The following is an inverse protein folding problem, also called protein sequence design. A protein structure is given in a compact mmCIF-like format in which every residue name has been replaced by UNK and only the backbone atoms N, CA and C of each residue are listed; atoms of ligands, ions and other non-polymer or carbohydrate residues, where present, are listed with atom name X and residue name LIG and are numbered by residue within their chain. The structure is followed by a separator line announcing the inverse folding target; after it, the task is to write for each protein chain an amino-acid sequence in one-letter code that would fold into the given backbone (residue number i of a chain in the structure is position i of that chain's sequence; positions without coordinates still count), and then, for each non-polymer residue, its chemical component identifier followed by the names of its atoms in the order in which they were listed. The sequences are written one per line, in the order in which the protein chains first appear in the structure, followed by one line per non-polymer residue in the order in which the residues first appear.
data_IF_271201513226
#
_entry.id   IF_271201513226
#
_cell.length_a   1.000
_cell.length_b   1.000
_cell.length_c   1.000
_cell.angle_alpha   90.00
_cell.angle_beta   90.00
_cell.angle_gamma   90.00
#
_symmetry.space_group_name_H-M   'P 1'
#
loop_
_entity.id
_entity.type
_entity.pdbx_description
1 polymer ?
#
# COMPACT_ATOMS: atom_id res chain seq x y z
N UNK A 1 22.91 15.33 -0.02
CA UNK A 1 21.82 14.91 -1.35
C UNK A 1 20.21 14.12 -0.91
N UNK A 2 19.62 15.05 -1.10
CA UNK A 2 18.13 14.71 -0.99
C UNK A 2 18.19 13.14 -0.98
N UNK A 3 17.63 12.29 0.18
CA UNK A 3 17.49 10.95 -0.56
C UNK A 3 16.02 10.55 -0.73
N UNK A 4 15.35 11.12 -1.24
CA UNK A 4 14.24 11.57 -1.75
C UNK A 4 14.45 10.56 -3.65
N UNK A 5 13.10 10.10 -3.75
CA UNK A 5 13.05 9.74 -4.99
C UNK A 5 11.98 10.24 -5.74
N UNK A 6 11.33 10.34 -4.93
CA UNK A 6 10.07 10.96 -5.32
C UNK A 6 9.30 12.21 -4.80
N UNK A 7 9.12 13.26 -5.25
CA UNK A 7 8.90 14.92 -4.77
C UNK A 7 7.98 15.15 -5.08
N UNK A 8 6.46 15.43 -4.56
CA UNK A 8 5.55 16.29 -5.07
C UNK A 8 5.71 17.19 -4.09
N UNK A 9 5.80 19.14 -4.63
CA UNK A 9 6.27 20.15 -4.07
C UNK A 9 4.97 20.85 -4.51
N UNK A 10 3.57 20.81 -3.79
CA UNK A 10 2.64 21.78 -4.11
C UNK A 10 2.24 21.66 -5.73
N UNK A 11 2.23 20.03 -6.04
CA UNK A 11 1.50 19.50 -7.17
C UNK A 11 -0.16 19.77 -7.47
N UNK A 12 -0.12 20.64 -8.50
CA UNK A 12 -1.82 20.96 -8.53
C UNK A 12 -2.06 20.15 -10.31
N UNK A 13 -3.03 19.10 -10.32
CA UNK A 13 -3.89 19.48 -11.34
C UNK A 13 -5.41 19.82 -11.40
N UNK A 14 -5.92 20.58 -12.76
CA UNK A 14 -7.28 21.10 -13.00
C UNK A 14 -7.37 20.32 -14.13
N UNK A 15 -8.91 19.95 -14.13
CA UNK A 15 -9.58 19.11 -15.17
C UNK A 15 -11.21 19.85 -14.77
N UNK A 16 -11.35 20.75 -15.56
CA UNK A 16 -12.58 21.81 -15.97
C UNK A 16 -12.87 21.93 -14.28
N UNK A 17 -14.01 21.29 -13.47
CA UNK A 17 -14.09 22.13 -12.16
C UNK A 17 -13.46 21.38 -11.09
N UNK A 18 -12.65 19.72 -11.31
CA UNK A 18 -12.39 19.13 -10.33
C UNK A 18 -11.23 19.26 -10.45
N UNK A 19 -10.09 19.83 -9.46
CA UNK A 19 -9.23 19.97 -8.76
C UNK A 19 -8.50 18.99 -7.88
N UNK A 20 -7.42 18.59 -8.54
CA UNK A 20 -6.12 17.73 -7.96
C UNK A 20 -4.87 18.67 -7.04
N UNK A 21 -4.84 18.10 -5.67
CA UNK A 21 -3.71 19.19 -4.69
C UNK A 21 -4.32 20.65 -4.63
N UNK A 22 -3.60 20.93 -3.45
CA UNK A 22 -2.19 20.61 -3.80
C UNK A 22 -1.92 19.59 -3.28
N UNK A 23 -0.94 18.77 -3.55
CA UNK A 23 -0.03 17.56 -2.94
C UNK A 23 1.06 18.15 -2.67
N UNK A 24 1.67 17.48 -1.68
CA UNK A 24 3.10 17.59 -1.09
C UNK A 24 3.51 16.13 -0.17
N UNK A 25 4.21 15.79 -0.40
CA UNK A 25 5.00 14.87 -0.03
C UNK A 25 6.33 14.18 -0.67
N UNK A 26 7.13 13.10 0.10
CA UNK A 26 8.09 12.88 -0.71
C UNK A 26 8.35 11.18 -0.06
N UNK A 27 8.74 10.61 -1.23
CA UNK A 27 9.36 8.95 -0.74
C UNK A 27 10.76 8.94 -0.95
N UNK A 28 11.26 8.42 0.09
CA UNK A 28 12.42 7.87 0.26
C UNK A 28 12.80 6.76 -0.39
N UNK A 29 14.57 6.50 -0.62
CA UNK A 29 15.15 5.15 -1.32
C UNK A 29 14.74 4.29 -0.32
N UNK A 30 14.55 3.06 -0.84
CA UNK A 30 13.91 1.93 -0.11
C UNK A 30 12.35 1.89 0.57
N UNK A 31 11.77 3.00 0.35
CA UNK A 31 10.44 3.05 1.32
C UNK A 31 9.36 2.65 0.40
N UNK A 32 8.49 1.75 0.93
CA UNK A 32 7.15 1.45 0.48
C UNK A 32 6.05 2.19 0.57
N UNK A 33 5.64 2.98 -0.43
CA UNK A 33 5.05 3.95 0.44
C UNK A 33 3.25 3.49 -0.62
N UNK A 34 2.38 3.64 0.43
CA UNK A 34 1.12 3.34 -0.20
C UNK A 34 0.26 4.36 -0.33
N UNK A 35 -0.22 4.87 -1.40
CA UNK A 35 -1.28 5.82 -2.19
C UNK A 35 -2.49 5.34 -1.45
N UNK A 36 -3.42 6.27 -0.75
CA UNK A 36 -4.36 5.23 0.06
C UNK A 36 -5.44 6.21 -0.50
N UNK A 37 -6.89 6.11 -0.73
CA UNK A 37 -8.22 6.63 -1.57
C UNK A 37 -9.02 6.40 -1.70
N UNK A 38 -9.88 6.60 -1.72
CA UNK A 38 -11.28 5.91 -2.26
C UNK A 38 -10.99 6.17 -4.34
N UNK A 39 -11.57 5.61 -4.93
CA UNK A 39 -11.92 5.60 -6.46
C UNK A 39 -12.19 6.99 -6.43
N UNK A 40 -11.39 7.54 -7.74
CA UNK A 40 -11.75 9.30 -7.84
C UNK A 40 -10.52 10.24 -7.16
N UNK A 41 -10.07 9.77 -5.99
CA UNK A 41 -9.54 10.74 -5.39
C UNK A 41 -8.10 11.79 -5.77
N UNK A 42 -8.01 10.74 -6.46
CA UNK A 42 -6.81 11.46 -7.63
C UNK A 42 -5.19 10.95 -7.64
N UNK A 43 -5.10 9.82 -6.66
CA UNK A 43 -4.02 8.74 -6.80
C UNK A 43 -3.73 8.37 -8.49
N UNK A 44 -4.32 7.63 -9.21
CA UNK A 44 -3.56 7.91 -10.47
C UNK A 44 -3.43 8.70 -11.50
N UNK A 45 -4.04 10.04 -11.03
CA UNK A 45 -3.53 11.54 -11.45
C UNK A 45 -1.92 11.52 -10.88
N UNK A 46 -2.12 11.21 -9.66
CA UNK A 46 -0.16 11.98 -9.22
C UNK A 46 0.47 10.82 -9.98
N UNK A 47 0.29 9.70 -9.98
CA UNK A 47 1.34 8.49 -10.43
C UNK A 47 1.06 9.16 -12.02
N UNK A 48 0.46 9.50 -12.88
CA UNK A 48 0.25 10.00 -14.20
C UNK A 48 1.57 11.38 -14.39
N UNK A 49 0.99 12.31 -13.38
CA UNK A 49 2.18 13.98 -13.04
C UNK A 49 3.43 12.80 -12.96
N UNK A 50 3.72 11.81 -11.96
CA UNK A 50 5.00 11.39 -11.52
C UNK A 50 5.94 10.79 -12.78
N UNK A 51 5.01 10.11 -13.75
CA UNK A 51 5.90 9.85 -14.83
C UNK A 51 6.02 10.42 -16.25
N UNK A 52 5.38 11.68 -16.05
CA UNK A 52 5.51 12.83 -16.85
C UNK A 52 4.42 12.18 -17.67
N UNK A 53 2.85 11.89 -17.76
CA UNK A 53 2.20 11.29 -18.68
C UNK A 53 1.05 12.54 -18.83
N UNK A 54 1.06 13.61 -17.26
CA UNK A 54 0.34 14.39 -17.18
C UNK A 54 1.14 15.65 -16.76
N UNK A 55 1.40 16.56 -17.48
CA UNK A 55 1.25 17.95 -16.62
C UNK A 55 0.84 18.18 -15.60
N UNK A 56 1.03 18.72 -14.23
CA UNK A 56 0.76 19.50 -13.59
C UNK A 56 0.30 21.03 -14.70
N UNK A 57 -0.66 21.77 -13.31
CA UNK A 57 -1.26 22.91 -13.85
C UNK A 57 -0.63 23.53 -12.78
N UNK A 58 -0.16 23.81 -11.87
CA UNK A 58 0.79 24.49 -10.89
C UNK A 58 1.55 23.24 -9.68
N UNK A 59 2.62 23.76 -9.33
CA UNK A 59 3.52 23.29 -8.18
C UNK A 59 4.71 22.24 -8.80
N UNK A 60 5.09 21.41 -8.36
CA UNK A 60 6.29 20.42 -9.70
C UNK A 60 5.97 19.35 -8.88
N UNK A 61 6.70 18.10 -9.75
CA UNK A 61 7.02 16.85 -9.03
C UNK A 61 8.37 16.17 -9.94
N UNK A 62 9.13 15.85 -9.22
CA UNK A 62 10.03 14.97 -8.98
C UNK A 62 10.51 13.96 -9.38
N UNK A 63 11.02 13.13 -9.97
CA UNK A 63 11.47 11.95 -9.82
C UNK A 63 12.89 11.80 -9.74
N UNK A 64 13.34 10.90 -9.21
CA UNK A 64 15.11 11.21 -8.78
C UNK A 64 15.78 12.42 -9.13
N UNK A 65 15.11 13.63 -8.57
CA UNK A 65 15.73 14.92 -8.89
C UNK A 65 15.45 15.55 -10.32
N UNK A 66 14.87 14.56 -10.68
CA UNK A 66 14.82 15.36 -12.34
C UNK A 66 13.09 15.68 -12.63
N UNK A 67 12.94 16.49 -13.59
CA UNK A 67 11.54 16.92 -13.80
C UNK A 67 10.92 15.87 -14.94
N UNK A 68 10.20 14.95 -14.39
CA UNK A 68 9.86 13.95 -15.95
C UNK A 68 9.05 14.19 -17.41
N UNK A 69 8.87 15.39 -17.27
CA UNK A 69 8.13 16.57 -18.16
C UNK A 69 9.55 16.69 -19.37
N UNK A 70 10.59 17.22 -18.70
CA UNK A 70 11.42 17.52 -19.23
C UNK A 70 12.38 16.88 -19.55
N UNK A 71 12.96 15.93 -18.74
CA UNK A 71 13.74 14.68 -18.94
C UNK A 71 13.60 13.38 -18.82
N UNK A 72 12.29 13.32 -19.50
CA UNK A 72 11.67 12.14 -19.24
C UNK A 72 11.73 10.96 -19.61
N UNK A 73 12.99 10.48 -20.47
CA UNK A 73 13.80 9.43 -21.02
C UNK A 73 14.61 9.18 -19.49
N UNK A 74 15.58 10.24 -19.12
CA UNK A 74 16.58 10.38 -17.46
C UNK A 74 16.08 9.62 -16.71
N UNK A 75 14.61 10.59 -16.49
CA UNK A 75 14.16 10.25 -14.90
C UNK A 75 13.33 8.98 -15.16
N UNK A 76 12.39 8.21 -15.69
CA UNK A 76 12.21 7.28 -16.20
C UNK A 76 12.83 5.95 -15.98
N UNK A 77 14.50 6.22 -16.73
CA UNK A 77 15.09 4.66 -16.51
C UNK A 77 15.61 4.24 -15.69
N UNK A 78 15.10 2.66 -15.37
CA UNK A 78 15.06 2.25 -13.74
C UNK A 78 13.83 2.41 -13.17
N UNK A 79 12.59 2.68 -14.03
CA UNK A 79 11.77 2.94 -12.67
C UNK A 79 10.68 1.68 -13.90
N UNK A 80 10.29 0.92 -13.19
CA UNK A 80 9.22 -0.11 -13.77
C UNK A 80 7.67 0.46 -13.05
N UNK A 81 6.60 0.31 -14.50
CA UNK A 81 5.27 0.59 -14.09
C UNK A 81 4.35 -0.33 -14.56
N UNK A 82 3.22 -0.28 -13.50
CA UNK A 82 1.99 -1.26 -13.64
C UNK A 82 1.06 -0.65 -13.37
N UNK A 83 0.19 -0.30 -14.73
CA UNK A 83 -1.04 0.82 -14.64
C UNK A 83 -2.28 -0.43 -13.60
N UNK A 84 -3.12 0.22 -12.96
CA UNK A 84 -4.33 -0.37 -12.73
C UNK A 84 -5.42 -1.24 -13.68
N UNK A 85 -5.33 -0.97 -15.06
CA UNK A 85 -5.91 -1.87 -16.35
C UNK A 85 -4.61 -1.72 -16.97
N UNK A 86 -4.26 -2.97 -17.26
CA UNK A 86 -2.84 -3.27 -18.06
C UNK A 86 -4.15 -3.62 -19.71
N UNK A 87 -3.06 -2.81 -20.30
CA UNK A 87 -3.36 -2.59 -22.10
C UNK A 87 -2.78 -3.68 -22.78
N UNK A 88 -2.34 -4.84 -22.73
CA UNK A 88 -1.49 -5.55 -23.18
C UNK A 88 -2.09 -6.52 -24.30
N UNK A 89 -1.54 -6.62 -25.86
CA UNK A 89 -1.73 -6.98 -26.88
C UNK A 89 -2.76 -8.62 -26.44
N UNK A 90 -3.95 -8.49 -27.15
CA UNK A 90 -4.30 -10.28 -26.17
C UNK A 90 -3.85 -11.46 -27.11
N UNK A 91 -3.28 -10.62 -28.40
CA UNK A 91 -2.61 -12.18 -29.89
C UNK A 91 -1.47 -12.60 -29.36
N UNK A 92 -0.79 -11.30 -28.54
CA UNK A 92 0.60 -11.98 -28.36
C UNK A 92 0.77 -13.08 -26.75
N UNK A 93 1.78 -13.79 -26.45
CA UNK A 93 2.15 -14.16 -25.23
C UNK A 93 2.64 -13.86 -24.43
N UNK A 94 2.80 -14.14 -23.38
CA UNK A 94 3.76 -13.47 -22.17
C UNK A 94 4.99 -12.96 -22.63
N UNK A 95 5.72 -14.22 -22.63
CA UNK A 95 7.14 -13.82 -23.08
C UNK A 95 7.55 -13.04 -24.79
N UNK A 96 6.11 -13.08 -25.49
CA UNK A 96 6.95 -11.81 -26.83
C UNK A 96 6.08 -10.47 -26.44
N UNK A 97 5.41 -9.78 -25.20
CA UNK A 97 5.30 -9.14 -24.48
C UNK A 97 6.04 -8.43 -23.52
N UNK A 98 7.04 -9.51 -22.46
CA UNK A 98 8.05 -9.22 -22.15
C UNK A 98 9.46 -9.02 -23.37
N UNK A 99 9.60 -9.43 -24.22
CA UNK A 99 10.43 -9.37 -25.13
C UNK A 99 10.44 -7.90 -25.66
N UNK A 100 9.35 -7.49 -25.91
CA UNK A 100 9.06 -6.43 -26.52
C UNK A 100 9.58 -5.52 -25.51
N UNK A 101 9.23 -5.66 -24.22
CA UNK A 101 9.37 -4.68 -23.20
C UNK A 101 11.00 -4.65 -22.92
N UNK A 102 11.72 -5.98 -22.81
CA UNK A 102 12.96 -5.73 -22.85
C UNK A 102 13.64 -4.47 -23.97
N UNK A 103 13.01 -4.91 -25.35
CA UNK A 103 13.57 -4.19 -26.28
C UNK A 103 13.70 -2.47 -26.13
N UNK A 104 12.49 -2.29 -25.48
CA UNK A 104 12.30 -0.89 -24.88
C UNK A 104 12.77 -0.31 -23.89
N UNK A 105 13.14 -1.05 -22.85
CA UNK A 105 14.53 -0.92 -21.92
C UNK A 105 15.99 -0.88 -22.40
N UNK A 106 16.30 -1.26 -23.54
CA UNK A 106 17.22 -1.51 -23.86
C UNK A 106 18.41 -2.38 -23.32
N UNK A 107 17.36 -3.79 -22.86
CA UNK A 107 17.98 -4.81 -22.48
C UNK A 107 18.35 -5.77 -23.83
N UNK A 108 19.99 -5.98 -23.61
CA UNK A 108 20.44 -6.71 -25.01
C UNK A 108 21.03 -7.95 -24.61
N UNK A 109 21.13 -8.38 -23.71
CA UNK A 109 21.59 -9.89 -23.12
C UNK A 109 21.19 -10.07 -22.14
N UNK A 110 20.97 -11.79 -22.34
CA UNK A 110 20.34 -12.29 -21.52
C UNK A 110 18.89 -12.46 -21.22
N UNK A 111 18.23 -12.37 -22.55
CA UNK A 111 16.68 -11.54 -22.59
C UNK A 111 15.62 -12.77 -22.13
N UNK A 112 15.91 -13.82 -22.52
CA UNK A 112 15.51 -14.93 -22.31
C UNK A 112 15.21 -15.38 -20.96
N UNK A 113 16.35 -15.34 -20.26
CA UNK A 113 16.38 -15.74 -18.66
C UNK A 113 15.73 -14.39 -17.89
N UNK A 114 16.24 -13.43 -18.28
CA UNK A 114 15.08 -12.27 -17.72
C UNK A 114 13.88 -12.41 -17.79
N UNK A 115 13.54 -12.81 -18.67
CA UNK A 115 11.64 -13.06 -19.00
C UNK A 115 11.51 -14.35 -18.21
N UNK A 116 12.14 -15.53 -18.31
CA UNK A 116 11.89 -16.64 -17.18
C UNK A 116 11.78 -16.17 -15.81
N UNK A 117 12.92 -15.33 -15.47
CA UNK A 117 13.30 -14.89 -14.05
C UNK A 117 11.84 -14.23 -14.04
N UNK A 118 11.20 -13.25 -14.00
CA UNK A 118 9.97 -12.28 -14.09
C UNK A 118 8.81 -13.03 -14.06
N UNK A 119 8.95 -13.68 -15.45
CA UNK A 119 7.63 -14.82 -15.20
C UNK A 119 7.43 -15.75 -13.94
N UNK A 120 8.44 -16.32 -13.88
CA UNK A 120 8.65 -17.35 -12.60
C UNK A 120 8.24 -16.67 -11.13
N UNK A 121 9.00 -15.53 -10.74
CA UNK A 121 8.17 -14.70 -9.74
C UNK A 121 7.12 -14.23 -9.44
N UNK A 122 6.38 -13.80 -10.62
CA UNK A 122 4.97 -13.16 -10.42
C UNK A 122 4.48 -14.35 -10.86
N UNK A 123 4.73 -15.93 -10.92
CA UNK A 123 4.36 -17.12 -10.66
C UNK A 123 3.01 -17.28 -12.06
N UNK A 124 3.22 -17.01 -13.38
CA UNK A 124 2.70 -17.30 -15.08
C UNK A 124 3.92 -18.29 -15.69
N UNK A 125 5.07 -19.08 -15.40
CA UNK A 125 5.83 -19.46 -16.10
C UNK A 125 5.35 -20.44 -16.99
N UNK A 126 4.28 -21.42 -16.45
CA UNK A 126 3.82 -22.29 -16.81
C UNK A 126 2.91 -21.63 -18.23
N UNK A 127 2.36 -20.27 -18.78
CA UNK A 127 1.66 -19.80 -19.04
C UNK A 127 2.37 -18.74 -20.18
N UNK A 128 3.69 -18.72 -20.52
CA UNK A 128 4.41 -18.01 -21.30
C UNK A 128 4.55 -18.31 -22.72
N UNK A 129 4.05 -19.09 -22.91
CA UNK A 129 4.01 -19.68 -24.47
C UNK A 129 2.34 -19.48 -24.43
N UNK A 130 1.65 -19.35 -23.71
CA UNK A 130 -0.17 -19.00 -24.05
C UNK A 130 -0.57 -17.57 -24.39
N UNK A 131 -1.60 -17.43 -25.58
CA UNK A 131 -1.65 -16.49 -26.03
C UNK A 131 -2.42 -15.59 -24.58
N UNK A 132 -2.40 -14.28 -24.20
CA UNK A 132 -2.79 -13.17 -23.20
C UNK A 132 -4.77 -13.37 -23.18
N UNK A 133 -4.88 -13.81 -24.79
CA UNK A 133 -6.18 -13.91 -24.72
C UNK A 133 -6.85 -14.97 -23.70
N UNK A 134 -6.22 -15.88 -23.35
CA UNK A 134 -6.60 -17.36 -22.23
C UNK A 134 -5.93 -17.03 -20.84
N UNK A 135 -5.48 -16.20 -20.95
CA UNK A 135 -5.28 -15.83 -19.53
C UNK A 135 -6.42 -14.64 -18.74
N UNK A 136 -6.59 -15.44 -17.29
CA UNK A 136 -7.39 -15.13 -16.36
C UNK A 136 -6.55 -13.09 -16.04
N UNK A 137 -8.10 -12.55 -15.47
CA UNK A 137 -7.34 -10.56 -15.26
C UNK A 137 -6.33 -11.06 -13.86
N UNK A 138 -6.62 -11.55 -13.76
CA UNK A 138 -5.31 -11.56 -12.24
C UNK A 138 -3.87 -12.23 -12.61
N UNK A 139 -3.95 -13.41 -14.31
CA UNK A 139 -2.72 -13.85 -14.86
C UNK A 139 -2.17 -12.16 -15.35
N UNK A 140 -3.15 -11.56 -16.08
CA UNK A 140 -2.71 -10.38 -17.04
C UNK A 140 -2.27 -9.36 -16.02
N UNK A 141 -3.04 -9.27 -15.25
CA UNK A 141 -2.25 -8.26 -13.69
C UNK A 141 -1.27 -8.58 -13.78
N UNK A 142 -0.77 -10.10 -12.97
CA UNK A 142 0.24 -10.23 -12.88
C UNK A 142 1.33 -10.33 -14.00
N UNK A 143 0.90 -10.16 -15.05
CA UNK A 143 2.30 -10.19 -16.42
C UNK A 143 2.79 -8.21 -16.79
N UNK A 144 1.61 -7.73 -16.33
CA UNK A 144 1.70 -6.22 -16.13
C UNK A 144 2.64 -5.70 -14.80
N UNK A 145 2.93 -6.72 -13.79
CA UNK A 145 4.07 -6.55 -12.45
C UNK A 145 4.71 -6.98 -13.54
N UNK A 146 4.74 -7.85 -14.33
CA UNK A 146 6.25 -8.84 -14.57
C UNK A 146 7.10 -8.12 -15.68
N UNK A 147 6.05 -6.80 -16.61
CA UNK A 147 6.66 -5.82 -17.37
C UNK A 147 7.62 -5.33 -16.13
N UNK A 148 6.79 -4.30 -15.48
CA UNK A 148 7.13 -3.53 -14.69
C UNK A 148 8.77 -4.11 -13.70
N UNK A 149 8.70 -5.58 -13.58
CA UNK A 149 9.88 -6.07 -13.29
C UNK A 149 10.91 -6.59 -13.31
N UNK A 150 11.03 -5.85 -14.81
CA UNK A 150 12.03 -6.33 -15.95
C UNK A 150 13.51 -5.32 -16.23
N UNK A 151 14.28 -5.88 -16.48
CA UNK A 151 15.71 -5.33 -15.79
C UNK A 151 16.05 -4.91 -15.02
N UNK A 152 15.35 -5.29 -13.12
CA UNK A 152 15.25 -4.93 -12.40
C UNK A 152 15.61 -3.50 -11.66
N UNK A 153 14.65 -2.75 -11.89
CA UNK A 153 14.25 -1.33 -11.69
C UNK A 153 14.45 -0.85 -10.62
N UNK A 154 15.23 0.10 -10.11
CA UNK A 154 15.40 0.85 -8.73
C UNK A 154 13.70 1.02 -8.06
N UNK A 155 13.35 1.58 -8.81
CA UNK A 155 11.48 2.18 -8.36
C UNK A 155 10.74 1.26 -8.87
N UNK A 156 9.62 1.20 -8.32
CA UNK A 156 8.33 0.82 -9.11
C UNK A 156 7.42 1.53 -8.49
N UNK A 157 6.58 1.79 -9.93
CA UNK A 157 5.29 2.50 -9.46
C UNK A 157 3.72 1.82 -9.93
N UNK A 158 3.21 1.36 -8.74
CA UNK A 158 2.19 0.26 -9.31
C UNK A 158 0.97 0.95 -8.81
N UNK A 159 -0.02 1.15 -9.77
CA UNK A 159 -1.69 1.74 -9.68
C UNK A 159 -2.66 0.33 -9.72
N UNK A 160 -2.82 -0.03 -8.58
CA UNK A 160 -3.86 -0.98 -7.99
C UNK A 160 -3.48 -2.53 -8.15
N UNK A 161 -1.96 -2.83 -8.07
CA UNK A 161 -1.25 -4.16 -8.51
C UNK A 161 -2.31 -5.26 -7.98
N UNK A 162 -3.04 -5.01 -6.95
CA UNK A 162 -3.99 -6.42 -6.55
C UNK A 162 -4.96 -6.57 -7.03
N UNK A 163 -5.54 -5.37 -7.55
CA UNK A 163 -7.03 -5.40 -8.02
C UNK A 163 -7.43 -6.63 -9.14
N UNK A 164 -8.35 -7.29 -8.86
CA UNK A 164 -9.00 -9.16 -9.94
C UNK A 164 -7.74 -9.90 -9.51
N UNK A 165 -6.85 -9.85 -8.77
CA UNK A 165 -6.32 -11.10 -8.03
C UNK A 165 -6.99 -12.18 -7.17
N UNK A 166 -6.88 -13.15 -7.10
CA UNK A 166 -7.91 -13.67 -6.06
C UNK A 166 -6.90 -14.27 -4.91
N UNK A 167 -7.20 -14.58 -3.55
CA UNK A 167 -6.46 -14.66 -2.21
C UNK A 167 -5.23 -14.86 -1.93
N UNK A 168 -4.95 -16.33 -2.91
CA UNK A 168 -3.63 -16.75 -3.15
C UNK A 168 -2.76 -16.21 -4.19
N UNK A 169 -3.36 -15.37 -5.03
CA UNK A 169 -2.22 -14.68 -5.90
C UNK A 169 -1.83 -13.09 -5.49
N UNK A 170 -2.88 -12.41 -4.55
CA UNK A 170 -2.74 -11.70 -4.08
C UNK A 170 -1.68 -11.79 -2.84
N UNK A 171 -1.79 -12.96 -2.36
CA UNK A 171 -0.74 -13.14 -1.00
C UNK A 171 1.01 -13.63 -2.00
N UNK A 172 1.10 -14.21 -3.08
CA UNK A 172 2.24 -14.44 -4.00
C UNK A 172 2.86 -13.20 -4.12
N UNK A 173 2.11 -12.41 -4.66
CA UNK A 173 2.31 -10.97 -5.51
C UNK A 173 2.99 -9.89 -4.06
N UNK A 174 2.21 -9.94 -2.73
CA UNK A 174 2.99 -9.75 -1.90
C UNK A 174 3.90 -9.54 -1.50
N UNK A 175 4.56 -10.78 -1.63
CA UNK A 175 5.56 -12.01 -1.34
C UNK A 175 6.73 -11.32 -1.99
N UNK A 176 6.49 -11.32 -3.46
CA UNK A 176 7.35 -10.47 -4.37
C UNK A 176 7.91 -9.28 -4.47
N UNK A 177 6.77 -8.01 -3.78
CA UNK A 177 7.15 -6.81 -3.84
C UNK A 177 7.43 -6.72 -2.58
N UNK A 178 7.61 -7.73 -1.52
CA UNK A 178 8.18 -7.48 -0.32
C UNK A 178 9.99 -7.72 -0.17
N UNK A 179 9.79 -8.70 -0.79
CA UNK A 179 11.43 -9.49 -1.44
C UNK A 179 11.91 -8.08 -2.09
N UNK A 180 11.12 -7.41 -3.49
CA UNK A 180 11.84 -6.59 -4.20
C UNK A 180 11.69 -5.93 -3.04
N UNK A 181 11.73 -5.32 -2.19
CA UNK A 181 11.72 -3.84 -1.14
C UNK A 181 13.08 -4.55 -0.14
N UNK A 182 13.07 -5.56 0.50
CA UNK A 182 13.91 -6.23 1.21
C UNK A 182 15.52 -6.26 0.38
N UNK A 183 15.70 -6.41 -1.09
CA UNK A 183 16.48 -6.01 -1.72
C UNK A 183 16.73 -4.23 -2.45
N UNK A 184 16.16 -3.29 -1.22
CA UNK A 184 16.81 -2.23 -1.74
C UNK A 184 15.56 -1.39 -2.66
N UNK A 185 14.83 -1.85 -3.26
CA UNK A 185 13.56 -1.40 -3.97
C UNK A 185 12.90 -0.12 -3.33
N UNK A 186 12.48 0.76 -4.09
CA UNK A 186 11.70 1.47 -4.06
C UNK A 186 10.04 1.68 -4.52
N UNK A 187 9.54 1.47 -3.69
CA UNK A 187 8.04 1.45 -4.35
C UNK A 187 6.76 2.66 -3.92
N UNK A 188 6.32 2.86 -4.96
CA UNK A 188 4.73 3.98 -4.80
C UNK A 188 3.95 2.89 -5.40
N UNK A 189 3.05 2.57 -4.59
CA UNK A 189 1.81 1.67 -4.68
C UNK A 189 0.51 2.65 -4.58
N UNK A 190 -0.22 2.89 -5.54
CA UNK A 190 -1.90 3.24 -4.84
C UNK A 190 -2.47 1.47 -4.72
N UNK A 191 -3.26 1.84 -3.57
CA UNK A 191 -4.23 1.02 -3.10
C UNK A 191 -5.82 1.56 -2.77
N UNK A 192 -6.60 0.86 -2.18
CA UNK A 192 -7.84 1.28 -1.71
C UNK A 192 -8.40 -0.10 -0.85
N UNK A 193 -7.70 -0.71 -0.50
CA UNK A 193 -7.39 -1.80 0.34
C UNK A 193 -6.39 -1.83 1.60
N UNK A 194 -7.35 -1.38 2.96
CA UNK A 194 -5.82 -1.31 3.56
C UNK A 194 -5.37 -2.55 4.42
N UNK A 195 -5.70 -3.52 3.86
CA UNK A 195 -4.89 -4.41 4.51
C UNK A 195 -3.32 -5.09 3.35
N UNK A 196 -3.83 -4.48 2.14
CA UNK A 196 -2.77 -4.63 1.93
C UNK A 196 -1.69 -3.63 2.12
N UNK A 197 -2.07 -2.32 2.47
CA UNK A 197 -0.74 -1.24 3.03
C UNK A 197 -0.84 -1.74 4.63
N UNK A 198 -1.31 -2.56 5.50
CA UNK A 198 -0.88 -2.73 6.37
C UNK A 198 0.06 -3.87 6.97
N UNK A 199 0.20 -4.53 5.48
CA UNK A 199 0.97 -5.71 5.24
C UNK A 199 2.58 -5.38 4.93
N UNK A 200 2.78 -4.43 3.95
CA UNK A 200 3.45 -4.34 3.23
C UNK A 200 3.93 -2.84 3.40
N UNK A 201 3.22 -1.29 3.65
CA UNK A 201 3.90 -0.37 3.42
C UNK A 201 4.53 0.32 4.55
N UNK A 202 5.80 0.81 4.27
CA UNK A 202 6.21 1.26 5.41
C UNK A 202 6.18 3.05 5.82
N UNK A 203 5.20 3.47 4.96
CA UNK A 203 4.67 4.37 4.97
C UNK A 203 3.40 4.90 3.74
N UNK A 204 2.65 5.74 4.01
CA UNK A 204 1.08 5.65 3.78
C UNK A 204 1.21 7.26 3.44
N UNK A 205 0.27 7.77 2.14
CA UNK A 205 -0.32 8.90 1.86
C UNK A 205 -1.64 8.80 1.64
N UNK A 206 -2.53 9.63 2.60
CA UNK A 206 -4.18 9.18 2.12
C UNK A 206 -4.33 10.65 1.16
N UNK A 207 -5.08 10.20 0.27
CA UNK A 207 -6.01 11.46 -0.63
C UNK A 207 -7.17 11.09 -0.78
N UNK A 208 -7.63 12.16 -0.53
CA UNK A 208 -9.29 12.67 -0.48
C UNK A 208 -10.31 13.54 -1.26
N UNK A 209 -10.51 13.79 -2.20
CA UNK A 209 -11.15 14.92 -2.65
C UNK A 209 -10.10 15.41 -3.36
N UNK A 210 -9.24 15.29 -4.05
CA UNK A 210 -8.32 15.65 -4.54
C UNK A 210 -6.88 16.22 -3.61
N UNK A 211 -7.31 15.98 -2.03
CA UNK A 211 -5.86 16.43 -1.10
C UNK A 211 -5.69 15.46 -0.30
N UNK A 212 -4.41 15.59 -0.11
CA UNK A 212 -3.59 14.86 0.80
C UNK A 212 -3.89 14.81 2.36
N UNK A 213 -4.71 14.01 3.06
CA UNK A 213 -5.09 14.30 4.07
C UNK A 213 -3.96 13.71 5.36
N UNK A 214 -3.27 12.88 4.86
CA UNK A 214 -2.20 12.35 6.12
C UNK A 214 -1.12 12.18 4.96
N UNK A 215 -0.10 12.00 5.37
CA UNK A 215 1.30 11.37 4.96
C UNK A 215 2.13 10.63 6.67
N UNK A 216 2.51 9.50 7.17
CA UNK A 216 2.98 8.88 7.66
C UNK A 216 3.42 7.62 7.65
N UNK A 217 3.49 6.81 9.01
CA UNK A 217 3.67 5.41 9.21
C UNK A 217 2.00 4.86 9.46
N UNK A 218 1.98 3.26 9.13
CA UNK A 218 0.75 3.11 9.16
C UNK A 218 0.29 3.31 11.23
N UNK A 219 0.97 3.03 11.43
CA UNK A 219 0.89 3.23 13.05
C UNK A 219 0.49 4.84 13.22
N UNK A 220 1.36 5.48 12.99
CA UNK A 220 0.98 7.06 13.40
C UNK A 220 -0.92 7.45 12.59
N UNK A 221 -0.98 7.25 11.22
CA UNK A 221 -2.15 7.10 10.67
C UNK A 221 -3.09 7.30 11.82
N UNK A 222 -3.27 5.45 12.68
CA UNK A 222 -3.99 5.20 13.28
C UNK A 222 -4.29 5.98 14.75
N UNK A 223 -3.41 5.99 15.40
CA UNK A 223 -2.51 6.87 16.60
C UNK A 223 -3.29 8.54 16.21
N UNK A 224 -3.52 9.21 15.19
CA UNK A 224 -3.55 10.72 14.47
C UNK A 224 -5.35 10.85 14.64
N UNK A 225 -5.77 9.51 13.70
CA UNK A 225 -7.07 9.20 13.82
C UNK A 225 -8.28 8.94 14.55
N UNK A 226 -7.63 7.79 15.41
CA UNK A 226 -8.48 7.22 16.65
C UNK A 226 -7.79 8.22 17.91
N UNK A 227 -8.74 8.31 19.29
CA UNK A 227 -8.17 8.38 20.14
C UNK A 227 -7.98 7.35 21.24
N UNK A 228 -8.33 5.88 20.47
CA UNK A 228 -7.98 4.92 21.75
C UNK A 228 -7.51 3.76 20.25
N UNK A 229 -7.29 2.89 20.82
CA UNK A 229 -6.71 1.42 20.39
C UNK A 229 -7.62 0.37 20.78
N UNK A 230 -7.75 -0.48 20.33
CA UNK A 230 -8.59 -1.85 20.98
C UNK A 230 -7.55 -2.84 21.11
N UNK A 231 -7.67 -3.62 22.09
CA UNK A 231 -7.07 -4.72 22.50
C UNK A 231 -8.10 -5.45 22.96
N UNK A 232 -8.22 -6.79 21.98
CA UNK A 232 -9.80 -8.24 21.89
C UNK A 232 -8.18 -9.17 22.44
N UNK A 233 -9.41 -9.72 23.90
CA UNK A 233 -9.14 -10.54 24.23
C UNK A 233 -9.90 -11.60 24.54
N UNK A 234 -9.66 -13.27 24.87
CA UNK A 234 -10.46 -14.32 24.83
C UNK A 234 -9.77 -15.10 25.75
N UNK A 235 -10.83 -15.37 26.77
CA UNK A 235 -10.57 -16.35 28.26
C UNK A 235 -11.38 -16.78 28.61
N UNK A 236 -11.15 -18.48 29.33
CA UNK A 236 -12.44 -18.90 29.90
C UNK A 236 -11.81 -18.76 31.38
N UNK A 237 -13.35 -18.68 32.22
CA UNK A 237 -13.23 -18.19 33.79
C UNK A 237 -13.00 -16.90 34.28
N UNK A 238 -13.02 -16.29 33.15
CA UNK A 238 -13.33 -14.87 33.67
C UNK A 238 -13.96 -14.47 34.20
N UNK A 239 -13.79 -14.11 35.74
CA UNK A 239 -15.01 -13.43 36.88
C UNK A 239 -14.92 -11.86 37.12
N UNK A 240 -16.11 -11.55 36.95
CA UNK A 240 -16.01 -9.94 37.71
C UNK A 240 -14.84 -9.07 38.09
N UNK A 241 -13.73 -10.03 39.43
CA UNK A 241 -12.71 -9.37 39.89
C UNK A 241 -11.54 -9.06 38.57
N UNK A 242 -11.29 -9.87 37.64
CA UNK A 242 -10.51 -9.64 36.63
C UNK A 242 -10.93 -9.00 35.64
N UNK A 243 -12.10 -8.68 35.51
CA UNK A 243 -12.76 -7.37 34.38
C UNK A 243 -12.23 -6.12 35.21
N UNK A 244 -13.08 -5.75 36.40
CA UNK A 244 -12.76 -4.54 37.60
C UNK A 244 -11.34 -4.50 37.25
N UNK A 245 -10.58 -5.58 37.27
CA UNK A 245 -9.23 -5.51 37.62
C UNK A 245 -8.31 -4.79 36.35
N UNK A 246 -8.95 -5.44 35.38
CA UNK A 246 -8.40 -4.84 33.85
C UNK A 246 -8.95 -3.46 33.62
N UNK A 247 -10.41 -3.25 34.04
CA UNK A 247 -10.94 -1.60 33.83
C UNK A 247 -10.25 -0.68 34.84
N UNK A 248 -9.30 -0.77 36.16
CA UNK A 248 -8.48 0.07 36.57
C UNK A 248 -6.84 0.22 35.76
N UNK A 249 -6.51 -0.59 35.15
CA UNK A 249 -4.98 -0.37 34.26
C UNK A 249 -5.39 1.33 33.53
N UNK A 250 -4.07 1.83 34.08
CA UNK A 250 -3.53 3.18 33.26
C UNK A 250 -3.50 3.15 32.01
N UNK A 251 -4.22 3.69 31.61
CA UNK A 251 -5.10 3.63 29.84
C UNK A 251 -5.56 3.03 29.65
N UNK A 252 -6.88 2.48 30.22
CA UNK A 252 -7.80 1.75 29.67
C UNK A 252 -9.06 2.47 29.77
N UNK A 253 -9.81 2.84 28.37
CA UNK A 253 -10.41 3.93 28.68
C UNK A 253 -12.47 3.18 28.69
N UNK A 254 -12.25 2.05 28.34
CA UNK A 254 -13.29 1.50 28.43
C UNK A 254 -13.45 -0.21 27.82
N UNK A 255 -14.40 -0.73 28.77
CA UNK A 255 -14.50 -2.37 28.46
C UNK A 255 -15.76 -2.95 28.03
N UNK A 256 -16.05 -3.34 27.00
CA UNK A 256 -16.80 -4.44 26.29
C UNK A 256 -16.75 -5.84 26.43
N UNK A 257 -18.17 -6.38 26.84
CA UNK A 257 -17.80 -7.79 26.91
C UNK A 257 -18.42 -8.56 25.67
N UNK A 258 -18.15 -9.81 24.86
CA UNK A 258 -18.15 -10.15 23.91
C UNK A 258 -18.55 -11.31 24.25
N UNK A 259 -19.22 -12.30 22.77
CA UNK A 259 -19.30 -13.85 23.07
C UNK A 259 -17.86 -14.77 23.04
N UNK A 260 -17.06 -14.56 24.47
CA UNK A 260 -16.14 -15.44 24.95
C UNK A 260 -14.71 -14.39 25.41
N UNK A 261 -14.61 -13.42 25.49
CA UNK A 261 -13.77 -12.39 25.97
C UNK A 261 -14.15 -10.93 26.41
N UNK A 262 -13.57 -10.17 26.02
CA UNK A 262 -13.29 -9.10 26.35
C UNK A 262 -12.98 -7.79 25.07
N UNK A 263 -13.31 -7.16 24.59
CA UNK A 263 -13.01 -5.62 23.83
C UNK A 263 -12.12 -4.37 24.68
N UNK A 264 -10.92 -4.33 24.80
CA UNK A 264 -10.82 -3.31 26.18
C UNK A 264 -9.92 -2.12 24.91
N UNK A 265 -10.93 -0.85 25.34
CA UNK A 265 -10.29 0.19 24.63
C UNK A 265 -9.26 1.04 25.27
N UNK A 266 -8.25 1.24 24.58
CA UNK A 266 -7.14 1.74 25.36
C UNK A 266 -6.73 3.28 25.05
N UNK A 267 -6.01 4.12 25.38
CA UNK A 267 -5.69 5.07 25.47
C UNK A 267 -4.31 5.06 24.46
N UNK A 268 -4.39 5.71 22.78
CA UNK A 268 -3.12 5.50 21.89
C UNK A 268 -1.43 5.28 22.66
N UNK A 269 -1.00 4.82 22.13
CA UNK A 269 0.50 4.68 22.70
C UNK A 269 0.42 4.01 24.21
N UNK A 270 -0.46 3.43 24.83
CA UNK A 270 -0.49 2.41 26.10
C UNK A 270 -0.22 1.01 25.54
N UNK A 271 1.00 0.09 26.18
CA UNK A 271 0.44 -1.35 25.40
C UNK A 271 0.01 -1.74 26.63
N UNK A 272 -1.15 -1.90 26.68
CA UNK A 272 -2.07 -2.50 28.23
C UNK A 272 -1.77 -4.24 28.12
N UNK A 273 -1.17 -5.05 26.74
CA UNK A 273 -1.23 -6.54 26.92
C UNK A 273 -0.85 -7.27 28.17
N UNK A 274 0.44 -7.08 28.08
CA UNK A 274 1.73 -7.73 29.43
C UNK A 274 0.26 -7.97 30.58
N UNK A 275 -0.18 -6.39 30.65
CA UNK A 275 -0.80 -6.11 32.23
C UNK A 275 -1.94 -7.13 32.21
N UNK A 276 -3.07 -6.94 30.99
CA UNK A 276 -3.88 -7.64 30.78
C UNK A 276 -4.27 -9.04 30.82
N UNK A 277 -2.79 -9.12 30.44
CA UNK A 277 -2.85 -10.79 30.28
C UNK A 277 -2.09 -11.38 31.93
N UNK A 278 -1.14 -10.69 32.53
CA UNK A 278 -0.53 -10.76 33.92
C UNK A 278 -1.94 -11.00 34.94
N UNK A 279 -2.79 -10.29 34.84
CA UNK A 279 -4.09 -9.76 35.29
C UNK A 279 -5.15 -11.39 35.13
N UNK A 280 -5.48 -11.53 34.19
CA UNK A 280 -5.86 -12.56 33.59
C UNK A 280 -5.57 -14.04 34.02
N UNK A 281 -4.16 -14.47 34.28
CA UNK A 281 -3.52 -15.37 34.84
C UNK A 281 -3.31 -15.24 36.22
N UNK A 282 -2.99 -13.91 36.89
CA UNK A 282 -3.41 -14.32 38.46
C UNK A 282 -4.65 -14.20 39.10
N UNK A 283 -5.79 -14.35 38.20
CA UNK A 283 -6.58 -14.38 38.23
C UNK A 283 -7.71 -15.89 37.99
N UNK A 284 -6.45 -16.55 38.01
CA UNK A 284 -6.51 -18.21 37.64
C UNK A 284 -7.79 -18.35 36.51
N UNK A 285 -7.96 -17.36 35.47
CA UNK A 285 -8.57 -17.36 34.39
C UNK A 285 -7.48 -18.12 33.17
N UNK A 286 -7.93 -19.00 31.57
CA UNK A 286 -7.33 -19.76 31.33
C UNK A 286 -7.37 -18.03 30.28
N UNK A 287 -5.91 -17.79 29.80
CA UNK A 287 -5.77 -16.60 28.48
C UNK A 287 -6.01 -17.40 27.34
N UNK A 288 -6.89 -17.36 26.58
CA UNK A 288 -6.32 -18.07 25.14
C UNK A 288 -6.01 -16.99 23.77
N UNK A 289 -6.60 -16.05 24.10
CA UNK A 289 -5.95 -14.96 22.72
C UNK A 289 -5.73 -13.79 23.28
N UNK A 290 -5.02 -12.96 23.06
CA UNK A 290 -4.63 -11.46 23.22
C UNK A 290 -3.98 -10.51 22.39
N UNK A 291 -4.68 -10.11 21.89
CA UNK A 291 -4.05 -9.29 20.13
C UNK A 291 -5.02 -7.75 20.26
N UNK A 292 -3.83 -7.34 19.20
CA UNK A 292 -4.94 -5.62 18.89
C UNK A 292 -5.77 -5.79 18.64
N UNK A 293 -6.96 -4.82 18.35
CA UNK A 293 -8.40 -4.99 17.72
C UNK A 293 -8.14 -4.89 15.92
N UNK A 294 -8.80 -5.81 15.59
CA UNK A 294 -9.01 -5.54 14.03
C UNK A 294 -8.97 -4.85 13.58
N UNK A 295 -8.66 -4.40 12.30
CA UNK A 295 -8.94 -3.72 10.92
C UNK A 295 -8.80 -2.05 11.93
N UNK A 296 -7.38 -2.09 12.61
CA UNK A 296 -7.66 -0.08 12.87
C UNK A 296 -7.20 0.78 12.31
N UNK A 297 -6.40 0.37 11.36
CA UNK A 297 -5.88 1.25 10.33
C UNK A 297 -7.46 1.66 9.13
N UNK A 298 -8.36 0.63 8.97
CA UNK A 298 -9.33 0.59 8.42
C UNK A 298 -10.31 1.80 9.21
N UNK A 299 -10.49 2.06 10.21
CA UNK A 299 -11.21 2.17 10.90
C UNK A 299 -10.74 4.06 11.43
N UNK A 300 -9.43 3.87 11.47
CA UNK A 300 -8.43 5.31 10.85
C UNK A 300 -8.67 5.90 10.05
N UNK A 301 -9.13 5.24 8.80
CA UNK A 301 -9.42 5.70 7.06
C UNK A 301 -10.52 6.11 7.04
N UNK A 302 -11.61 5.64 7.67
CA UNK A 302 -12.83 6.03 7.41
C UNK A 302 -12.92 7.30 8.45
N UNK A 303 -12.70 7.61 9.50
CA UNK A 303 -12.31 8.45 10.54
C UNK A 303 -11.77 9.65 10.25
N UNK A 304 -10.53 9.06 9.50
CA UNK A 304 -9.77 10.42 8.47
C UNK A 304 -10.80 11.21 7.21
N UNK A 305 -11.77 10.43 6.43
CA UNK A 305 -12.53 10.49 5.79
C UNK A 305 -13.43 11.42 6.34
N UNK A 306 -14.57 11.44 7.52
CA UNK A 306 -15.72 12.05 7.56
C UNK A 306 -14.96 13.50 7.86
N UNK A 307 -13.56 13.33 9.14
CA UNK A 307 -12.95 14.77 9.44
C UNK A 307 -12.46 15.58 7.90
N UNK A 308 -12.21 15.02 6.55
CA UNK A 308 -11.99 15.33 5.86
C UNK A 308 -12.87 15.76 4.83
N UNK A 309 -14.36 15.59 5.12
CA UNK A 309 -15.25 16.21 4.56
C UNK A 309 -16.11 17.09 5.35
N UNK A 310 -16.10 17.08 6.70
CA UNK A 310 -16.27 18.18 7.47
C UNK A 310 -15.28 19.39 7.04
N UNK A 311 -14.63 19.73 6.92
CA UNK A 311 -13.68 20.40 6.25
C UNK A 311 -13.59 21.34 5.08
N UNK A 312 -14.63 20.39 4.31
CA UNK A 312 -14.66 21.24 2.69
C UNK A 312 -15.84 21.93 2.16
N UNK A 313 -16.78 22.24 3.26
CA UNK A 313 -17.71 23.08 3.61
C UNK A 313 -17.33 24.85 3.83
#
# INVERSE_FOLDING_TARGET
MSSSVIEFDGAVKVYGEKRIGPVHFSVERGEVFGFLGPNGSGKTTCIRMLLGLVRPSAGRVRLRGLDPLRDHVTALTGVGYSPELPNIQSFMTPREVLALSAQEIGLTSGVRTEIDRVLEEVGIIEYGDSRVSRLSKGMVQRLSVAQALLGSPQTLVLDEPMIGLDPAGTAHLREVLVGYATGGGTILMSSHMMSEVEDMCTSVGLIHGGRLLFRGTPNEMVGKMLDAGEVRVEAKGMSDSIVESIRKIEGVLSLEETRGGLTVRVRHGVEARPEISRLIMQGGAELLTIREGDRMLEKAYIEALRDGAGKAQ
#
